data_IF_057506323972
#
_entry.id   IF_057506323972
#
_cell.length_a   1.000
_cell.length_b   1.000
_cell.length_c   1.000
_cell.angle_alpha   90.00
_cell.angle_beta   90.00
_cell.angle_gamma   90.00
#
_symmetry.space_group_name_H-M   'P 1'
#
loop_
_entity.id
_entity.type
_entity.pdbx_description
1 polymer ?
#
# COMPACT_ATOMS: atom_id res chain seq x y z
N UNK A 1 -16.22 -10.95 17.49
CA UNK A 1 -16.04 -9.63 17.69
C UNK A 1 -16.10 -8.27 18.71
N UNK A 2 -15.26 -7.52 18.64
CA UNK A 2 -14.67 -6.22 19.83
C UNK A 2 -15.88 -5.83 19.68
N UNK A 3 -16.27 -4.80 20.62
CA UNK A 3 -16.98 -3.50 20.58
C UNK A 3 -16.15 -2.76 21.12
N UNK A 4 -16.23 -1.19 20.38
CA UNK A 4 -15.73 -0.43 21.12
C UNK A 4 -16.62 0.80 20.70
N UNK A 5 -16.55 1.59 22.15
CA UNK A 5 -17.82 2.79 22.40
C UNK A 5 -16.68 4.19 22.24
N UNK A 6 -17.08 4.98 21.64
CA UNK A 6 -16.39 5.89 21.28
C UNK A 6 -17.78 6.97 21.40
N UNK A 7 -17.29 7.95 22.15
CA UNK A 7 -18.15 9.95 22.18
C UNK A 7 -18.17 10.47 21.02
N UNK A 8 -19.06 11.01 20.15
CA UNK A 8 -18.87 11.39 19.31
C UNK A 8 -19.57 13.11 19.51
N UNK A 9 -18.50 13.91 18.61
CA UNK A 9 -18.25 15.09 19.04
C UNK A 9 -20.28 15.46 17.93
N UNK A 10 -20.61 16.49 18.56
CA UNK A 10 -22.20 17.26 17.93
C UNK A 10 -22.54 16.94 16.70
N UNK A 11 -20.98 17.65 16.47
CA UNK A 11 -21.01 17.71 14.94
C UNK A 11 -20.55 17.08 13.90
N UNK A 12 -19.85 15.33 14.47
CA UNK A 12 -20.32 14.27 13.45
C UNK A 12 -20.91 13.64 13.77
N UNK A 13 -22.46 13.98 14.91
CA UNK A 13 -23.13 12.75 14.83
C UNK A 13 -24.29 13.51 13.90
N UNK A 14 -23.94 14.53 13.96
CA UNK A 14 -25.30 15.06 13.29
C UNK A 14 -25.25 14.99 11.61
N UNK A 15 -23.31 15.00 11.00
CA UNK A 15 -22.90 14.43 10.23
C UNK A 15 -23.46 12.85 9.71
N UNK A 16 -23.05 12.49 10.50
CA UNK A 16 -23.11 10.93 10.94
C UNK A 16 -24.89 10.48 10.11
N UNK A 17 -25.31 11.15 11.01
CA UNK A 17 -27.03 10.85 10.65
C UNK A 17 -27.63 11.62 9.26
N UNK A 18 -27.05 12.37 8.84
CA UNK A 18 -27.75 12.96 7.66
C UNK A 18 -27.04 11.90 6.49
N UNK A 19 -25.59 11.38 6.61
CA UNK A 19 -25.23 10.43 5.54
C UNK A 19 -25.99 8.80 5.76
N UNK A 20 -26.75 8.42 7.00
CA UNK A 20 -27.05 7.07 7.10
C UNK A 20 -28.50 7.50 6.66
N UNK A 21 -29.46 8.62 6.65
CA UNK A 21 -30.83 8.76 5.97
C UNK A 21 -30.15 9.14 4.62
N UNK A 22 -29.40 9.48 4.39
CA UNK A 22 -29.10 9.35 2.57
C UNK A 22 -28.71 8.19 1.95
N UNK A 23 -27.60 7.07 2.81
CA UNK A 23 -27.02 6.11 2.12
C UNK A 23 -28.23 4.98 2.14
N UNK A 24 -29.17 5.30 3.02
CA UNK A 24 -29.93 3.81 3.71
C UNK A 24 -28.93 2.77 4.68
N UNK A 25 -27.96 3.27 5.18
CA UNK A 25 -27.25 2.65 6.17
C UNK A 25 -27.33 2.83 7.37
N UNK A 26 -26.77 2.10 8.47
CA UNK A 26 -26.69 2.53 10.18
C UNK A 26 -25.65 2.65 9.94
N UNK A 27 -25.22 4.00 11.15
CA UNK A 27 -24.21 3.90 11.50
C UNK A 27 -23.56 3.49 12.16
N UNK A 28 -23.65 2.57 12.82
CA UNK A 28 -22.53 1.27 13.20
C UNK A 28 -21.51 0.64 11.43
N UNK A 29 -22.63 1.01 10.61
CA UNK A 29 -22.30 0.09 9.34
C UNK A 29 -21.13 1.05 8.44
N UNK A 30 -21.40 2.43 9.00
CA UNK A 30 -20.76 3.58 8.39
C UNK A 30 -19.89 4.11 8.78
N UNK A 31 -19.76 3.60 10.47
CA UNK A 31 -18.41 3.72 11.24
C UNK A 31 -17.26 2.74 10.89
N UNK A 32 -17.93 1.44 10.75
CA UNK A 32 -17.12 0.34 10.58
C UNK A 32 -16.15 0.60 9.16
N UNK A 33 -17.20 1.00 8.32
CA UNK A 33 -16.62 1.27 6.89
C UNK A 33 -15.61 2.53 6.94
N UNK A 34 -15.82 3.17 7.04
CA UNK A 34 -15.31 4.61 7.81
C UNK A 34 -13.62 4.13 8.74
N UNK A 35 -14.04 3.40 9.65
CA UNK A 35 -12.32 3.14 9.90
C UNK A 35 -11.86 1.68 9.06
N UNK A 36 -12.26 0.79 8.19
CA UNK A 36 -11.81 0.34 7.54
C UNK A 36 -10.85 0.78 6.73
N UNK A 37 -11.52 2.06 5.74
CA UNK A 37 -10.91 3.10 4.95
C UNK A 37 -9.46 3.37 5.36
N UNK A 38 -9.91 4.18 6.51
CA UNK A 38 -8.79 4.99 7.32
C UNK A 38 -7.83 4.07 7.94
N UNK A 39 -8.36 2.95 8.44
CA UNK A 39 -6.87 1.83 8.56
C UNK A 39 -6.43 1.32 7.58
N UNK A 40 -6.95 0.84 6.45
CA UNK A 40 -6.91 0.36 5.57
C UNK A 40 -5.75 0.89 4.44
N UNK A 41 -6.02 1.90 3.10
CA UNK A 41 -4.99 2.48 1.93
C UNK A 41 -3.52 2.91 2.83
N UNK A 42 -3.74 3.56 4.28
CA UNK A 42 -2.54 3.88 4.51
C UNK A 42 -1.64 2.97 4.81
N UNK A 43 -1.73 1.78 4.81
CA UNK A 43 -0.24 0.60 5.01
C UNK A 43 0.60 0.57 3.71
N UNK A 44 -0.81 0.00 2.92
CA UNK A 44 -0.09 0.06 1.23
C UNK A 44 0.91 1.36 0.39
N UNK A 45 0.26 2.42 0.92
CA UNK A 45 0.98 3.64 0.86
C UNK A 45 2.31 4.06 1.76
N UNK A 46 2.49 3.78 3.04
CA UNK A 46 3.25 3.62 3.97
C UNK A 46 4.48 2.43 3.42
N UNK A 47 3.92 1.56 2.86
CA UNK A 47 5.08 0.79 2.28
C UNK A 47 5.96 0.83 1.44
N UNK A 48 4.85 0.98 0.28
CA UNK A 48 5.43 2.02 -0.46
C UNK A 48 6.26 2.83 -0.92
N UNK A 49 5.84 4.44 0.34
CA UNK A 49 6.81 5.32 0.41
C UNK A 49 8.08 4.50 1.04
N UNK A 50 7.98 3.20 2.25
CA UNK A 50 9.49 2.85 2.80
C UNK A 50 10.34 2.49 1.68
N UNK A 51 9.72 1.41 1.06
CA UNK A 51 10.30 0.68 -0.24
C UNK A 51 10.96 1.56 -1.75
N UNK A 52 10.80 2.76 -1.53
CA UNK A 52 10.79 3.44 -2.50
C UNK A 52 12.23 4.21 -1.56
N UNK A 53 12.36 4.51 -0.38
CA UNK A 53 13.06 5.44 0.43
C UNK A 53 14.78 4.27 0.04
N UNK A 54 14.26 3.29 0.57
CA UNK A 54 15.13 1.57 0.49
C UNK A 54 15.70 1.59 -0.92
N UNK A 55 15.03 2.06 -2.20
CA UNK A 55 15.65 1.74 -3.41
C UNK A 55 16.51 2.94 -3.65
N UNK A 56 16.21 4.22 -3.11
CA UNK A 56 16.66 5.92 -3.15
C UNK A 56 18.49 5.45 -2.75
N UNK A 57 18.24 4.64 -1.55
CA UNK A 57 19.57 4.56 -0.91
C UNK A 57 20.32 3.51 -1.73
N UNK A 58 19.70 2.31 -1.98
CA UNK A 58 20.39 0.92 -2.80
C UNK A 58 20.95 2.09 -4.03
N UNK A 59 20.34 2.69 -5.17
CA UNK A 59 21.19 3.78 -5.86
C UNK A 59 21.85 4.91 -5.28
N UNK A 60 22.09 5.57 -4.46
CA UNK A 60 22.81 6.13 -3.59
C UNK A 60 24.45 5.54 -3.33
N UNK A 61 24.11 4.56 -2.94
CA UNK A 61 25.19 3.67 -2.35
C UNK A 61 25.09 2.60 -3.55
N UNK A 62 25.31 2.74 -4.72
CA UNK A 62 25.84 2.57 -5.68
C UNK A 62 25.77 1.01 -6.21
N UNK A 63 24.45 0.12 -5.46
CA UNK A 63 24.42 -0.72 -5.45
C UNK A 63 23.19 -1.18 -6.79
N UNK A 64 23.82 -0.76 -8.01
CA UNK A 64 23.12 -0.74 -9.28
C UNK A 64 23.56 -1.92 -10.47
N UNK A 65 22.66 -2.45 -10.86
CA UNK A 65 22.83 -3.03 -11.92
C UNK A 65 22.59 -2.61 -13.69
N UNK A 66 23.55 -3.10 -14.74
CA UNK A 66 23.33 -2.71 -15.81
C UNK A 66 22.08 -2.93 -16.46
N UNK A 67 21.25 -1.97 -16.62
CA UNK A 67 19.87 -2.60 -17.51
C UNK A 67 19.82 -3.55 -18.78
N UNK A 68 21.20 -3.47 -19.31
CA UNK A 68 21.52 -4.07 -21.01
C UNK A 68 21.39 -5.62 -20.23
N UNK A 69 22.23 -6.27 -19.19
CA UNK A 69 22.63 -7.28 -18.70
C UNK A 69 21.15 -7.82 -17.96
N UNK A 70 20.20 -6.78 -17.17
CA UNK A 70 18.71 -7.50 -16.87
C UNK A 70 17.65 -7.67 -18.10
N UNK A 71 17.70 -7.01 -18.69
CA UNK A 71 17.50 -7.42 -19.98
C UNK A 71 17.33 -8.39 -20.75
N UNK A 72 18.71 -8.65 -21.04
CA UNK A 72 19.44 -9.91 -21.35
C UNK A 72 19.29 -11.38 -20.57
N UNK A 73 19.24 -11.22 -19.39
CA UNK A 73 18.55 -12.24 -18.67
C UNK A 73 16.91 -12.43 -18.62
N UNK A 74 16.41 -11.43 -18.74
CA UNK A 74 14.63 -10.92 -18.81
C UNK A 74 14.71 -11.92 -20.15
N UNK A 75 15.20 -11.57 -21.09
CA UNK A 75 14.93 -12.69 -22.16
C UNK A 75 15.60 -13.63 -23.10
N UNK A 76 16.02 -14.32 -21.65
CA UNK A 76 16.55 -15.74 -21.73
C UNK A 76 15.73 -16.88 -20.87
N UNK A 77 14.35 -16.15 -20.33
CA UNK A 77 13.37 -17.00 -19.23
C UNK A 77 12.58 -17.87 -20.37
N UNK A 78 12.17 -18.93 -20.06
CA UNK A 78 11.35 -19.76 -20.30
C UNK A 78 12.17 -20.89 -21.76
N UNK A 79 13.61 -20.32 -21.85
CA UNK A 79 14.29 -20.79 -23.13
C UNK A 79 15.17 -22.12 -22.42
N UNK A 80 15.85 -22.73 -23.87
CA UNK A 80 16.18 -23.70 -23.08
C UNK A 80 18.32 -23.04 -22.42
N UNK A 81 18.41 -21.75 -22.72
CA UNK A 81 19.58 -20.80 -22.23
C UNK A 81 19.33 -19.88 -21.46
N UNK A 82 18.04 -20.01 -20.29
CA UNK A 82 18.20 -19.15 -18.93
C UNK A 82 19.64 -19.00 -18.40
N UNK A 83 19.73 -17.57 -18.93
CA UNK A 83 20.89 -17.34 -17.86
C UNK A 83 20.74 -17.41 -16.46
N UNK A 84 21.90 -16.67 -15.55
CA UNK A 84 22.21 -16.56 -14.47
C UNK A 84 21.50 -14.89 -13.81
N UNK A 85 20.70 -14.79 -12.67
CA UNK A 85 20.92 -13.18 -12.47
C UNK A 85 21.47 -12.43 -12.49
N UNK A 86 21.93 -11.47 -13.25
CA UNK A 86 22.80 -10.37 -13.10
C UNK A 86 23.14 -9.65 -11.87
N UNK A 87 24.49 -10.14 -11.47
CA UNK A 87 24.88 -9.41 -9.98
C UNK A 87 24.94 -7.89 -10.11
N UNK A 88 24.57 -7.25 -9.13
CA UNK A 88 24.67 -5.75 -8.59
C UNK A 88 26.40 -5.69 -8.00
N UNK A 89 27.40 -5.08 -8.40
CA UNK A 89 28.08 -4.42 -7.57
C UNK A 89 27.55 -4.84 -5.85
N UNK A 90 28.63 -5.49 -5.26
CA UNK A 90 28.30 -5.22 -3.78
C UNK A 90 29.40 -4.90 -3.14
#
# INVERSE_FOLDING_TARGET
MGVTTVRLQPDVEEGLDAVSIKLQRTKSWLINQALREYIGPGHEAELRWRETLEAIDSVEAGRVLSGKSVHDWLRSWGTAEEQKTPKGNQ
#
